data_IF_815211311865
#
_entry.id   IF_815211311865
#
_cell.length_a   1.000
_cell.length_b   1.000
_cell.length_c   1.000
_cell.angle_alpha   90.00
_cell.angle_beta   90.00
_cell.angle_gamma   90.00
#
_symmetry.space_group_name_H-M   'P 1'
#
loop_
_entity.id
_entity.type
_entity.pdbx_description
1 polymer ?
#
# COMPACT_ATOMS: atom_id res chain seq x y z
N UNK A 1 2.70 -3.27 -17.52
CA UNK A 1 2.31 -1.95 -17.68
C UNK A 1 2.57 -2.26 -16.74
N UNK A 2 3.45 -0.92 -15.05
CA UNK A 2 3.82 -0.68 -14.02
C UNK A 2 2.68 0.40 -13.55
N UNK A 3 1.60 0.37 -12.63
CA UNK A 3 1.26 1.55 -11.93
C UNK A 3 0.94 1.61 -10.67
N UNK A 4 0.86 2.62 -10.11
CA UNK A 4 0.48 2.57 -8.41
C UNK A 4 -0.91 1.71 -8.39
N UNK A 5 -1.65 1.39 -7.25
CA UNK A 5 -2.65 0.94 -6.63
C UNK A 5 -2.88 1.17 -5.29
N UNK A 6 -3.70 1.42 -4.90
CA UNK A 6 -4.49 1.44 -3.52
C UNK A 6 -4.81 0.20 -3.09
N UNK A 7 -4.02 -0.55 -2.27
CA UNK A 7 -4.35 -2.50 -2.00
C UNK A 7 -4.69 -2.31 -0.59
N UNK A 8 -5.38 -3.73 -0.30
CA UNK A 8 -6.18 -3.90 0.92
C UNK A 8 -5.78 -5.44 0.44
N UNK A 9 -5.59 -6.09 2.05
CA UNK A 9 -5.75 -7.58 1.94
C UNK A 9 -6.88 -8.05 2.96
N UNK A 10 -7.71 -8.97 2.77
CA UNK A 10 -8.57 -10.08 3.43
C UNK A 10 -8.50 -11.50 3.41
N UNK A 11 -7.80 -12.19 4.54
CA UNK A 11 -7.49 -13.31 4.42
C UNK A 11 -6.41 -13.90 3.22
N UNK A 12 -6.90 -14.41 2.56
CA UNK A 12 -5.41 -14.21 1.71
C UNK A 12 -5.53 -14.33 0.38
N UNK A 13 -5.85 -13.05 0.19
CA UNK A 13 -6.03 -12.40 -0.92
C UNK A 13 -5.63 -11.11 -0.46
N UNK A 14 -5.33 -10.62 -1.74
CA UNK A 14 -5.10 -8.69 -2.06
C UNK A 14 -6.18 -8.19 -3.12
N UNK A 15 -6.60 -7.22 -2.63
CA UNK A 15 -7.76 -6.58 -3.59
C UNK A 15 -7.18 -5.29 -3.77
N UNK A 16 -7.56 -4.55 -4.82
CA UNK A 16 -7.59 -3.13 -5.36
C UNK A 16 -8.75 -2.78 -6.19
N UNK A 17 -8.76 -1.30 -6.57
CA UNK A 17 -10.05 -0.81 -6.97
C UNK A 17 -9.61 0.42 -8.10
N UNK A 18 -10.08 0.21 -8.82
CA UNK A 18 -10.28 1.97 -9.79
C UNK A 18 -10.93 1.81 -11.09
N UNK A 19 -10.75 2.62 -11.31
CA UNK A 19 -12.23 2.68 -12.82
C UNK A 19 -12.39 1.58 -13.48
N UNK A 20 -13.77 1.28 -13.67
CA UNK A 20 -13.95 0.57 -14.86
C UNK A 20 -13.62 0.11 -16.10
N UNK A 21 -13.03 1.45 -16.38
CA UNK A 21 -13.15 1.51 -18.06
C UNK A 21 -11.23 2.04 -17.98
N UNK A 22 -10.74 2.26 -16.44
CA UNK A 22 -8.94 2.30 -16.86
C UNK A 22 -8.21 1.20 -17.56
N UNK A 23 -7.62 1.16 -18.34
CA UNK A 23 -6.71 0.48 -19.01
C UNK A 23 -5.73 -0.58 -17.79
N UNK A 24 -5.42 -0.04 -17.14
CA UNK A 24 -4.43 -0.74 -15.81
C UNK A 24 -5.91 -2.18 -15.54
N UNK A 25 -7.22 -2.07 -15.42
CA UNK A 25 -8.08 -2.81 -14.98
C UNK A 25 -8.44 -3.58 -16.09
N UNK A 26 -8.47 -3.28 -17.19
CA UNK A 26 -8.43 -4.20 -18.17
C UNK A 26 -7.33 -4.85 -18.79
N UNK A 27 -6.56 -4.46 -18.76
CA UNK A 27 -4.40 -5.32 -18.72
C UNK A 27 -4.75 -6.23 -17.86
N UNK A 28 -4.91 -6.12 -16.69
CA UNK A 28 -4.70 -6.30 -15.46
C UNK A 28 -5.61 -7.82 -15.06
N UNK A 29 -7.08 -7.88 -15.54
CA UNK A 29 -8.17 -8.44 -15.03
C UNK A 29 -7.51 -10.22 -15.91
N UNK A 30 -8.06 -11.42 -15.26
CA UNK A 30 -8.01 -12.43 -15.99
C UNK A 30 -6.65 -12.73 -16.42
N UNK A 31 -5.67 -12.28 -15.89
CA UNK A 31 -4.22 -11.91 -17.07
C UNK A 31 -3.19 -12.64 -15.49
N UNK A 32 -2.13 -13.02 -15.76
CA UNK A 32 -0.92 -12.76 -14.59
C UNK A 32 -0.23 -11.47 -14.73
N UNK A 33 -0.15 -11.12 -13.22
CA UNK A 33 -0.03 -9.79 -12.61
C UNK A 33 1.30 -9.78 -11.25
N UNK A 34 2.42 -9.10 -11.20
CA UNK A 34 2.77 -8.91 -10.35
C UNK A 34 2.52 -7.45 -9.49
N UNK A 35 1.78 -7.90 -8.09
CA UNK A 35 1.74 -6.89 -7.32
C UNK A 35 2.71 -6.69 -6.25
N UNK A 36 3.46 -5.62 -6.03
CA UNK A 36 4.30 -5.06 -5.52
C UNK A 36 4.11 -4.66 -4.42
N UNK A 37 4.52 -4.70 -2.98
CA UNK A 37 4.67 -3.64 -1.92
C UNK A 37 6.16 -3.57 -1.30
N UNK A 38 6.60 -2.38 -1.21
CA UNK A 38 7.97 -2.11 -0.78
C UNK A 38 7.95 -0.78 -0.26
N UNK A 39 9.08 -1.07 1.15
CA UNK A 39 9.06 0.19 2.32
C UNK A 39 10.47 0.49 2.43
N UNK A 40 10.61 1.61 2.20
CA UNK A 40 12.66 2.08 2.41
C UNK A 40 12.45 2.21 4.06
N UNK A 41 13.15 1.51 4.56
CA UNK A 41 13.28 1.97 6.16
C UNK A 41 14.76 2.96 6.91
N UNK A 42 15.65 2.90 5.73
CA UNK A 42 16.48 3.36 5.75
C UNK A 42 17.78 3.66 4.78
N UNK A 43 18.95 4.03 4.32
CA UNK A 43 19.48 4.64 3.06
C UNK A 43 21.00 4.27 4.31
N UNK A 44 21.95 2.84 3.62
CA UNK A 44 22.92 2.41 4.58
C UNK A 44 23.98 2.78 3.56
N UNK A 45 24.57 3.99 4.64
CA UNK A 45 26.59 4.14 3.85
C UNK A 45 27.31 3.53 4.65
N UNK A 46 28.31 2.74 3.54
CA UNK A 46 29.27 1.62 3.79
C UNK A 46 30.86 2.42 3.80
N UNK A 47 31.88 2.21 3.59
CA UNK A 47 32.73 2.75 3.79
C UNK A 47 33.74 2.67 1.93
N UNK A 48 32.86 1.04 1.42
CA UNK A 48 33.21 1.26 0.03
C UNK A 48 31.72 1.58 -0.40
N UNK A 49 31.93 2.05 -1.62
CA UNK A 49 31.00 2.76 -3.30
C UNK A 49 30.03 1.50 -3.35
N UNK A 50 30.32 0.19 -3.59
CA UNK A 50 29.94 -1.05 -3.60
C UNK A 50 28.88 -1.53 -2.39
N UNK A 51 29.71 -1.14 -1.04
CA UNK A 51 28.73 -1.68 0.70
C UNK A 51 27.31 -0.94 0.83
N UNK A 52 27.53 0.28 -0.39
CA UNK A 52 26.02 1.15 -0.09
C UNK A 52 25.05 0.07 -0.17
N UNK A 53 24.20 0.28 0.94
CA UNK A 53 22.84 -0.71 0.30
C UNK A 53 21.45 0.33 1.29
N UNK A 54 20.33 -0.12 0.97
CA UNK A 54 18.98 0.55 1.38
C UNK A 54 18.94 -0.80 2.48
N UNK A 55 18.21 -0.51 3.64
CA UNK A 55 16.90 -1.23 4.40
C UNK A 55 15.84 -0.86 4.14
N UNK A 56 14.79 -2.00 3.43
CA UNK A 56 13.52 -2.30 3.02
C UNK A 56 12.68 -3.31 3.43
N UNK A 57 11.67 -3.03 3.20
CA UNK A 57 10.88 -4.43 3.33
C UNK A 57 9.89 -4.45 2.08
N UNK A 58 9.88 -5.38 1.28
CA UNK A 58 9.03 -5.98 0.45
C UNK A 58 8.28 -7.31 -0.07
N UNK A 59 7.48 -7.26 -0.30
CA UNK A 59 6.52 -8.47 -0.62
C UNK A 59 6.38 -8.21 -2.48
N UNK A 60 6.47 -9.17 -2.73
CA UNK A 60 5.76 -9.48 -4.36
C UNK A 60 5.04 -11.02 -4.28
N UNK A 61 3.73 -10.97 -5.31
CA UNK A 61 2.73 -11.57 -5.12
C UNK A 61 2.02 -11.21 -6.65
N UNK A 62 2.29 -13.06 -7.58
CA UNK A 62 2.34 -13.20 -8.57
C UNK A 62 0.89 -13.76 -8.70
N UNK A 63 0.33 -13.82 -9.70
CA UNK A 63 -0.44 -14.82 -10.06
C UNK A 63 -1.82 -14.12 -10.88
N UNK A 64 -3.30 -14.78 -11.17
CA UNK A 64 -4.01 -13.95 -12.22
C UNK A 64 -4.78 -13.43 -11.22
N UNK A 65 -5.16 -12.44 -12.09
CA UNK A 65 -6.39 -11.29 -11.17
C UNK A 65 -7.41 -11.69 -11.62
N UNK A 66 -8.32 -11.38 -10.80
CA UNK A 66 -9.89 -11.99 -11.42
C UNK A 66 -10.72 -10.43 -10.72
N UNK A 67 -11.72 -10.75 -11.51
CA UNK A 67 -12.74 -9.12 -11.21
C UNK A 67 -13.40 -9.78 -10.35
N UNK A 68 -13.76 -8.89 -9.49
CA UNK A 68 -15.37 -8.94 -8.44
C UNK A 68 -16.45 -8.71 -9.34
N UNK A 69 -17.22 -9.37 -9.71
CA UNK A 69 -18.38 -9.87 -10.97
C UNK A 69 -19.60 -9.42 -10.04
N UNK A 70 -20.37 -10.20 -8.72
CA UNK A 70 -20.88 -9.73 -8.28
C UNK A 70 -21.37 -8.85 -7.08
N UNK A 71 -22.53 -7.91 -7.33
CA UNK A 71 -22.56 -6.48 -6.80
C UNK A 71 -22.84 -6.56 -4.81
N UNK A 72 -23.23 -7.97 -4.97
CA UNK A 72 -22.70 -7.70 -3.22
C UNK A 72 -21.55 -8.05 -2.72
N UNK A 73 -20.86 -8.97 -3.40
CA UNK A 73 -19.49 -8.99 -3.14
C UNK A 73 -18.65 -7.76 -3.35
N UNK A 74 -19.10 -7.00 -4.32
CA UNK A 74 -18.18 -6.19 -4.67
C UNK A 74 -18.44 -4.78 -3.29
N UNK A 75 -19.97 -4.77 -3.03
CA UNK A 75 -19.85 -3.57 -2.29
C UNK A 75 -19.25 -3.58 -0.67
N UNK A 76 -19.51 -5.28 -0.56
CA UNK A 76 -18.55 -6.15 0.87
C UNK A 76 -17.21 -5.70 0.91
N UNK A 77 -16.20 -5.83 -0.41
CA UNK A 77 -14.79 -5.54 -0.64
C UNK A 77 -14.94 -4.00 -0.30
N UNK A 78 -15.70 -3.32 -0.93
CA UNK A 78 -15.53 -1.14 -0.76
C UNK A 78 -16.09 -0.97 0.34
N UNK A 79 -16.80 -1.77 0.86
CA UNK A 79 -16.58 -1.38 3.19
C UNK A 79 -15.91 -1.97 3.57
N UNK A 80 -14.96 -3.12 3.22
CA UNK A 80 -14.26 -3.92 3.98
C UNK A 80 -12.79 -2.80 3.69
N UNK A 81 -12.31 -2.33 2.63
CA UNK A 81 -11.44 -1.56 2.04
C UNK A 81 -11.61 -0.31 3.35
N UNK A 82 -13.04 0.47 3.55
CA UNK A 82 -12.82 1.96 4.30
C UNK A 82 -12.71 1.66 5.78
N UNK A 83 -13.43 0.35 6.09
CA UNK A 83 -13.24 -0.02 7.37
C UNK A 83 -11.89 -0.44 7.34
N UNK A 84 -11.08 -1.40 6.89
CA UNK A 84 -9.79 -1.52 7.31
C UNK A 84 -8.89 -0.08 7.52
N UNK A 85 -8.84 0.75 6.72
CA UNK A 85 -8.23 1.82 6.46
C UNK A 85 -8.75 3.20 7.53
N UNK A 86 -10.06 3.03 7.98
CA UNK A 86 -10.63 3.89 8.70
C UNK A 86 -11.91 3.72 9.74
N UNK A 87 -11.66 2.74 10.51
CA UNK A 87 -12.44 2.12 11.25
C UNK A 87 -13.96 3.05 11.80
N UNK A 88 -15.19 2.47 11.51
CA UNK A 88 -15.87 3.47 11.76
C UNK A 88 -16.52 4.58 10.63
N UNK A 89 -15.66 4.59 9.50
CA UNK A 89 -15.95 5.75 8.67
C UNK A 89 -16.96 5.29 7.78
N UNK A 90 -16.95 3.77 7.34
CA UNK A 90 -18.57 3.27 7.01
C UNK A 90 -19.69 3.98 6.41
N UNK A 91 -19.87 3.91 7.96
CA UNK A 91 -21.41 4.24 8.63
C UNK A 91 -21.69 5.52 8.51
N UNK A 92 -20.58 6.17 8.52
CA UNK A 92 -20.84 7.53 8.18
C UNK A 92 -21.12 8.28 6.75
N UNK A 93 -20.66 7.48 5.89
CA UNK A 93 -20.75 7.84 4.89
C UNK A 93 -22.64 7.53 3.98
N UNK A 94 -22.72 8.48 2.94
CA UNK A 94 -23.98 8.17 2.02
C UNK A 94 -23.70 7.02 1.11
N UNK A 95 -24.98 6.42 1.14
CA UNK A 95 -25.06 5.30 0.13
C UNK A 95 -24.34 4.90 -1.11
N UNK A 96 -23.22 4.60 -1.51
CA UNK A 96 -22.99 4.40 -2.66
C UNK A 96 -23.70 4.10 -3.98
N UNK A 97 -24.01 5.15 -4.88
CA UNK A 97 -25.28 5.33 -6.26
C UNK A 97 -24.92 3.87 -6.73
N UNK A 98 -25.58 3.42 -7.81
CA UNK A 98 -25.61 2.17 -8.75
C UNK A 98 -24.87 2.46 -9.72
N UNK A 99 -24.09 3.96 -10.37
CA UNK A 99 -23.16 5.00 -11.27
C UNK A 99 -21.99 4.45 -10.76
N UNK A 100 -21.78 4.69 -9.34
CA UNK A 100 -20.37 4.32 -8.85
C UNK A 100 -19.92 3.42 -8.48
N UNK A 101 -21.03 2.43 -7.96
CA UNK A 101 -20.24 0.92 -8.38
C UNK A 101 -20.72 0.61 -9.46
N UNK A 102 -21.01 0.61 -10.51
CA UNK A 102 -20.88 0.26 -12.04
C UNK A 102 -19.50 1.29 -12.59
N UNK A 103 -19.21 2.04 -12.17
CA UNK A 103 -18.22 2.74 -12.41
C UNK A 103 -16.45 2.58 -12.04
N UNK A 104 -16.98 1.43 -10.97
CA UNK A 104 -16.00 0.97 -9.77
C UNK A 104 -15.74 -0.76 -10.61
N UNK A 105 -14.39 -1.17 -10.93
CA UNK A 105 -13.88 -2.68 -10.50
C UNK A 105 -13.11 -2.71 -9.57
N UNK A 106 -12.91 -3.70 -8.69
CA UNK A 106 -12.49 -4.52 -7.98
C UNK A 106 -11.65 -5.70 -8.54
N UNK A 107 -10.14 -5.85 -8.42
CA UNK A 107 -9.85 -6.87 -8.67
C UNK A 107 -9.28 -7.71 -7.41
N UNK A 108 -9.23 -8.88 -7.70
CA UNK A 108 -9.00 -10.34 -6.53
C UNK A 108 -7.61 -10.76 -6.49
N UNK A 109 -6.60 -11.04 -6.22
CA UNK A 109 -5.19 -11.66 -6.57
C UNK A 109 -5.23 -12.39 -4.73
N UNK A 110 -5.42 -13.81 -5.06
CA UNK A 110 -5.05 -15.00 -4.70
C UNK A 110 -3.45 -14.86 -3.88
N UNK A 111 -2.93 -15.28 -2.84
CA UNK A 111 -1.51 -15.20 -2.24
C UNK A 111 -1.43 -16.21 -2.25
N UNK A 112 -1.09 -16.89 -3.03
CA UNK A 112 -0.68 -18.15 -3.41
C UNK A 112 1.35 -18.50 -3.54
N UNK A 113 1.45 -17.78 -4.65
CA UNK A 113 2.62 -17.62 -4.76
C UNK A 113 3.30 -16.08 -4.73
N UNK A 114 3.96 -16.08 -3.61
CA UNK A 114 4.66 -14.96 -3.01
C UNK A 114 5.77 -14.84 -2.26
N UNK A 115 6.53 -13.95 -2.14
CA UNK A 115 8.05 -13.70 -1.82
C UNK A 115 8.24 -12.54 -1.02
N UNK A 116 9.06 -12.47 -0.11
CA UNK A 116 9.06 -11.21 1.56
C UNK A 116 10.63 -11.56 1.39
N UNK A 117 11.17 -9.88 0.86
CA UNK A 117 12.25 -9.71 1.03
C UNK A 117 12.54 -8.74 2.44
N UNK A 118 13.10 -9.17 3.25
CA UNK A 118 13.60 -8.20 4.31
C UNK A 118 15.27 -7.46 4.51
N UNK A 119 15.54 -6.49 4.90
CA UNK A 119 16.98 -6.11 5.03
C UNK A 119 16.74 -5.52 6.28
N UNK A 120 17.74 -5.11 7.25
CA UNK A 120 17.91 -4.05 8.48
C UNK A 120 19.29 -4.67 8.64
N UNK A 121 19.62 -3.54 9.69
CA UNK A 121 21.14 -3.53 10.24
C UNK A 121 21.98 -2.40 9.22
N UNK A 122 23.24 -2.32 9.88
CA UNK A 122 24.05 -1.54 9.06
C UNK A 122 24.85 -1.86 8.19
N UNK A 123 25.99 -0.98 7.87
CA UNK A 123 27.33 -1.26 6.64
C UNK A 123 27.29 -2.81 7.39
N UNK A 124 28.25 -3.49 5.63
CA UNK A 124 28.65 -4.50 6.43
C UNK A 124 29.99 -4.29 5.10
N UNK A 125 30.90 -3.93 5.42
CA UNK A 125 32.60 -3.78 5.19
C UNK A 125 33.51 -5.05 5.03
N UNK A 126 34.66 -4.72 4.47
CA UNK A 126 35.42 -5.94 4.48
C UNK A 126 36.19 -5.58 5.39
N UNK A 127 36.81 -6.42 6.23
CA UNK A 127 37.30 -6.23 7.42
C UNK A 127 38.66 -5.26 7.96
N UNK A 128 39.40 -5.04 6.53
CA UNK A 128 40.29 -4.30 6.36
C UNK A 128 39.55 -2.78 6.35
N UNK A 129 38.68 -2.36 5.63
CA UNK A 129 37.96 -1.00 5.46
C UNK A 129 37.51 -0.47 6.94
N UNK A 130 37.50 -1.30 8.08
CA UNK A 130 37.33 -1.15 9.47
C UNK A 130 38.37 0.07 10.02
N UNK A 131 39.27 0.15 9.34
CA UNK A 131 40.55 0.53 9.95
C UNK A 131 40.60 1.94 8.80
N UNK A 132 39.93 2.56 8.15
CA UNK A 132 39.66 3.21 7.44
C UNK A 132 38.95 4.76 8.64
N UNK A 133 39.38 5.62 8.21
CA UNK A 133 38.69 6.66 9.06
C UNK A 133 37.69 7.68 8.11
N UNK A 134 36.70 6.85 7.68
CA UNK A 134 35.78 6.84 6.71
C UNK A 134 34.53 6.79 7.54
N UNK A 135 33.69 7.70 7.82
CA UNK A 135 32.05 7.54 8.72
C UNK A 135 31.25 6.48 7.51
N UNK A 136 30.93 5.66 8.23
CA UNK A 136 29.31 4.70 7.82
C UNK A 136 28.54 4.05 8.95
N UNK A 137 27.15 4.29 8.46
CA UNK A 137 26.49 4.17 9.10
C UNK A 137 24.78 4.05 8.48
N UNK A 138 23.90 4.45 9.25
CA UNK A 138 22.26 4.20 8.67
C UNK A 138 21.92 5.53 8.54
N UNK A 139 21.33 6.04 7.37
CA UNK A 139 20.20 7.54 7.78
C UNK A 139 18.82 6.54 7.66
N UNK A 140 18.10 6.88 8.67
CA UNK A 140 16.88 5.89 9.00
C UNK A 140 16.10 7.15 7.81
N UNK A 141 15.02 5.88 7.59
CA UNK A 141 13.86 6.61 6.75
C UNK A 141 12.47 6.40 7.32
N UNK A 142 11.57 6.50 7.39
CA UNK A 142 10.11 7.21 7.90
C UNK A 142 8.98 7.15 7.24
N UNK A 143 8.15 7.31 7.26
CA UNK A 143 6.91 7.88 6.87
C UNK A 143 5.94 8.69 8.08
N UNK A 144 5.55 10.01 7.70
CA UNK A 144 5.05 10.62 9.04
C UNK A 144 3.73 11.18 8.86
N UNK A 145 2.94 10.47 9.06
CA UNK A 145 1.13 11.39 9.02
C UNK A 145 1.34 12.53 9.39
N UNK A 146 0.93 13.76 8.76
CA UNK A 146 0.56 15.05 8.91
C UNK A 146 -0.74 15.27 9.94
N UNK A 147 -0.71 16.63 10.22
CA UNK A 147 -2.01 16.92 10.71
C UNK A 147 -3.28 16.99 9.71
N UNK A 148 -4.39 16.52 10.28
CA UNK A 148 -5.49 16.55 9.50
C UNK A 148 -6.05 17.90 8.27
N UNK A 149 -6.07 18.10 7.28
CA UNK A 149 -6.81 19.27 6.75
C UNK A 149 -8.23 18.79 6.00
N UNK A 150 -8.98 20.04 6.99
CA UNK A 150 -10.18 19.94 6.78
C UNK A 150 -10.27 20.25 5.36
N UNK A 151 -11.29 19.66 4.67
CA UNK A 151 -11.91 20.32 3.36
C UNK A 151 -13.17 22.02 3.50
N UNK A 152 -12.16 22.99 2.80
CA UNK A 152 -12.90 24.27 2.75
C UNK A 152 -14.29 23.99 2.61
N UNK A 153 -15.13 23.14 1.82
CA UNK A 153 -16.47 22.84 1.50
C UNK A 153 -17.57 22.59 2.68
N UNK A 154 -16.63 21.65 4.16
CA UNK A 154 -17.56 21.02 5.10
C UNK A 154 -18.10 22.07 5.47
N UNK A 155 -18.92 21.63 5.44
CA UNK A 155 -20.72 22.24 6.30
C UNK A 155 -20.04 22.79 7.69
N UNK A 156 -20.57 24.06 8.11
CA UNK A 156 -20.00 24.79 9.70
C UNK A 156 -20.42 23.79 10.83
N UNK A 157 -19.59 23.54 11.62
CA UNK A 157 -19.82 22.47 12.79
C UNK A 157 -20.06 21.16 12.95
N UNK A 158 -19.29 20.72 11.26
CA UNK A 158 -18.98 19.08 10.89
C UNK A 158 -17.44 19.07 11.73
N UNK A 159 -17.72 18.33 12.60
CA UNK A 159 -16.55 17.92 13.54
C UNK A 159 -15.56 16.80 12.73
N UNK A 160 -14.47 16.79 12.75
CA UNK A 160 -13.28 16.14 12.91
C UNK A 160 -13.71 14.76 13.19
N UNK A 161 -14.04 13.16 12.91
CA UNK A 161 -14.30 12.63 12.99
C UNK A 161 -13.23 11.81 14.11
N UNK A 162 -13.02 10.58 15.02
CA UNK A 162 -11.96 10.10 15.74
C UNK A 162 -11.02 9.17 15.14
N UNK A 163 -11.96 8.19 14.03
CA UNK A 163 -10.80 7.88 13.09
C UNK A 163 -10.00 8.26 12.32
N UNK A 164 -9.95 9.81 12.23
CA UNK A 164 -9.19 10.46 11.50
C UNK A 164 -8.01 10.60 12.23
N UNK A 165 -7.97 11.41 13.38
CA UNK A 165 -7.33 11.32 13.95
C UNK A 165 -6.31 10.33 15.20
N UNK A 166 -6.80 8.87 14.91
CA UNK A 166 -6.67 7.83 15.08
C UNK A 166 -5.83 7.40 14.26
N UNK A 167 -5.86 7.73 12.93
CA UNK A 167 -4.86 6.99 12.02
C UNK A 167 -3.60 6.88 11.81
N UNK A 168 -3.21 5.47 11.17
CA UNK A 168 -2.16 5.25 11.31
C UNK A 168 -1.31 4.36 10.41
N UNK A 169 0.33 4.63 9.77
CA UNK A 169 0.54 3.68 8.80
C UNK A 169 0.76 1.90 9.65
N UNK A 170 0.33 1.32 9.42
CA UNK A 170 0.77 0.13 10.34
C UNK A 170 2.45 -0.06 10.09
#
# INVERSE_FOLDING_TARGET
VVMPTFQWREGDHVYWHASSAGRGIRNAQDNEVCLTVSILDGLVLARSGMHHSANSRSVMIFGTARRITDPVEKLDKLKGFIEKMYPGRWDTLRRISDQEAKATAILSLPITEASAKVRSGGPVDDEEDYELPIWAGVIPVSMQIGEPVPDERNLPKVEEPTHVRGFRIG
#
